data_IF_092845317949
#
_entry.id   IF_092845317949
#
_cell.length_a   1.000
_cell.length_b   1.000
_cell.length_c   1.000
_cell.angle_alpha   90.00
_cell.angle_beta   90.00
_cell.angle_gamma   90.00
#
_symmetry.space_group_name_H-M   'P 1'
#
loop_
_entity.id
_entity.type
_entity.pdbx_description
1 polymer ?
#
# COMPACT_ATOMS: atom_id res chain seq x y z
N UNK A 1 -3.07 -1.81 2.74
CA UNK A 1 -2.20 -0.58 1.73
C UNK A 1 -1.25 0.36 3.03
N UNK A 2 -0.27 0.94 2.76
CA UNK A 2 0.24 2.03 3.41
C UNK A 2 -0.08 3.59 2.37
N UNK A 3 -0.76 4.20 3.50
CA UNK A 3 -1.00 5.29 2.99
C UNK A 3 0.38 6.55 3.36
N UNK A 4 1.34 6.36 3.03
CA UNK A 4 2.15 7.64 3.15
C UNK A 4 1.82 9.10 2.85
N UNK A 5 1.38 9.62 3.62
CA UNK A 5 0.97 11.19 3.50
C UNK A 5 1.82 12.17 3.60
N UNK A 6 2.91 11.94 3.30
CA UNK A 6 4.11 13.45 3.81
C UNK A 6 5.15 13.80 2.39
N UNK A 7 5.30 12.19 1.67
CA UNK A 7 6.73 12.76 1.15
C UNK A 7 6.86 11.18 -0.14
N UNK A 8 6.50 11.76 -1.33
CA UNK A 8 8.07 10.27 -1.66
C UNK A 8 9.04 9.80 -1.33
N UNK A 9 9.63 10.64 -0.79
CA UNK A 9 10.64 10.13 0.13
C UNK A 9 10.20 9.00 1.28
N UNK A 10 9.38 9.88 2.03
CA UNK A 10 8.65 8.41 2.62
C UNK A 10 8.44 6.84 2.37
N UNK A 11 7.71 6.92 0.85
CA UNK A 11 7.15 5.86 0.20
C UNK A 11 8.60 5.27 -0.46
N UNK A 12 9.53 5.83 -0.76
CA UNK A 12 10.47 5.29 -1.57
C UNK A 12 11.31 4.81 0.09
N UNK A 13 11.50 5.10 1.38
CA UNK A 13 12.18 4.83 2.37
C UNK A 13 11.44 3.49 2.83
N UNK A 14 10.14 3.11 3.25
CA UNK A 14 9.71 2.37 3.15
C UNK A 14 9.26 1.35 2.40
N UNK A 15 9.51 1.31 0.88
CA UNK A 15 9.76 0.84 -0.16
C UNK A 15 11.57 0.31 -0.30
N UNK A 16 12.27 0.54 0.54
CA UNK A 16 13.69 0.31 0.70
C UNK A 16 13.39 -0.75 1.83
N UNK A 17 12.90 -0.23 2.82
CA UNK A 17 12.85 -1.44 3.98
C UNK A 17 12.02 -2.75 3.78
N UNK A 18 11.10 -2.84 3.31
CA UNK A 18 10.58 -3.91 2.32
C UNK A 18 11.60 -4.55 1.75
N UNK A 19 12.25 -3.85 0.67
CA UNK A 19 12.78 -4.70 0.16
C UNK A 19 14.27 -5.29 0.99
N UNK A 20 14.57 -4.72 2.25
CA UNK A 20 15.63 -5.73 3.32
C UNK A 20 14.82 -6.35 4.06
N UNK A 21 13.41 -7.18 3.63
CA UNK A 21 12.70 -8.12 4.52
C UNK A 21 11.79 -7.71 5.75
N UNK A 22 11.59 -6.08 5.21
CA UNK A 22 11.04 -5.59 6.87
C UNK A 22 9.78 -6.00 6.14
N UNK A 23 8.67 -6.38 7.71
CA UNK A 23 7.01 -6.64 7.97
C UNK A 23 6.12 -5.45 7.08
N UNK A 24 5.44 -5.53 6.31
CA UNK A 24 4.56 -4.98 5.75
C UNK A 24 3.30 -3.99 7.02
N UNK A 25 3.34 -4.56 7.47
CA UNK A 25 2.04 -5.10 8.67
C UNK A 25 3.14 -3.92 9.51
N UNK A 26 4.08 -3.92 10.03
CA UNK A 26 4.49 -3.30 11.14
C UNK A 26 4.98 -1.53 10.37
N UNK A 27 5.49 -1.55 9.42
CA UNK A 27 5.43 -0.34 8.50
C UNK A 27 4.57 0.20 8.40
N UNK A 28 3.07 -0.43 7.97
CA UNK A 28 1.78 0.01 7.99
C UNK A 28 0.89 0.90 9.17
N UNK A 29 1.77 -0.12 10.08
CA UNK A 29 1.06 0.46 11.92
C UNK A 29 1.99 2.07 11.93
N UNK A 30 3.38 1.77 11.82
CA UNK A 30 3.84 3.02 12.30
C UNK A 30 3.66 4.05 10.99
N UNK A 31 3.59 3.99 9.70
CA UNK A 31 3.80 4.79 8.69
C UNK A 31 2.45 5.32 7.95
N UNK A 32 1.50 4.45 8.09
CA UNK A 32 -0.11 4.47 7.33
C UNK A 32 -0.51 5.49 8.09
N UNK A 33 -0.88 6.69 7.23
CA UNK A 33 -2.02 7.69 8.00
C UNK A 33 -3.11 7.15 7.54
N UNK A 34 -3.51 6.09 7.22
CA UNK A 34 -5.23 5.53 6.68
C UNK A 34 -5.86 4.91 7.72
N UNK A 35 -7.09 5.12 8.61
CA UNK A 35 -7.27 4.58 9.66
C UNK A 35 -7.63 2.80 9.32
N UNK A 36 -6.70 2.37 8.60
CA UNK A 36 -6.43 0.84 8.48
C UNK A 36 -5.14 0.69 9.20
N UNK A 37 -4.43 1.83 9.64
CA UNK A 37 -3.32 1.48 10.20
C UNK A 37 -3.63 0.55 11.39
N UNK A 38 -4.64 0.50 11.63
CA UNK A 38 -5.01 -0.53 13.65
C UNK A 38 -4.81 -1.84 12.85
N UNK A 39 -5.83 -2.22 11.45
CA UNK A 39 -5.85 -3.49 10.89
C UNK A 39 -4.31 -4.07 10.33
N UNK A 40 -3.50 -2.97 10.42
CA UNK A 40 -1.43 -3.63 9.85
C UNK A 40 -1.56 -2.71 7.94
N UNK A 41 -2.64 -1.56 7.65
CA UNK A 41 -3.04 -1.22 6.52
C UNK A 41 -3.75 -2.46 5.75
N UNK A 42 -4.27 -3.36 6.43
CA UNK A 42 -5.10 -4.12 5.32
C UNK A 42 -6.25 -3.37 5.47
N UNK A 43 -7.12 -3.94 4.30
CA UNK A 43 -8.19 -3.08 3.67
C UNK A 43 -9.19 -4.04 3.69
N UNK A 44 -9.25 -5.18 4.13
CA UNK A 44 -9.91 -6.47 3.55
C UNK A 44 -10.54 -6.65 1.89
N UNK A 45 -11.35 -7.11 1.57
CA UNK A 45 -11.80 -7.10 0.11
C UNK A 45 -12.27 -5.92 -0.46
N UNK A 46 -12.48 -6.04 -1.52
CA UNK A 46 -12.79 -4.65 -2.01
C UNK A 46 -13.12 -4.76 -3.92
N UNK A 47 -14.28 -4.26 -4.08
CA UNK A 47 -14.34 -4.64 -5.79
C UNK A 47 -13.49 -3.76 -6.35
N UNK A 48 -13.61 -3.95 -7.74
CA UNK A 48 -12.94 -3.45 -9.11
C UNK A 48 -13.75 -1.80 -8.98
N UNK A 49 -13.39 -0.69 -8.71
CA UNK A 49 -14.20 0.31 -8.74
C UNK A 49 -14.56 1.07 -7.44
N UNK A 50 -14.29 0.31 -6.33
CA UNK A 50 -14.34 1.02 -4.68
C UNK A 50 -13.34 1.33 -4.31
N UNK A 51 -12.43 1.80 -5.34
CA UNK A 51 -10.88 2.32 -4.99
C UNK A 51 -10.84 3.12 -6.26
N UNK A 52 -9.52 4.29 -5.73
CA UNK A 52 -8.74 4.93 -7.17
C UNK A 52 -8.21 4.25 -7.78
N UNK A 53 -8.83 4.54 -9.39
CA UNK A 53 -8.12 3.41 -10.65
C UNK A 53 -6.74 3.19 -10.52
N UNK A 54 -5.76 4.30 -9.96
CA UNK A 54 -4.48 4.07 -10.22
C UNK A 54 -4.70 2.60 -8.93
N UNK A 55 -5.26 2.63 -8.01
CA UNK A 55 -5.16 1.14 -6.87
C UNK A 55 -5.20 0.33 -7.94
N UNK A 56 -6.38 0.55 -8.52
CA UNK A 56 -7.16 -0.48 -8.39
C UNK A 56 -6.07 -1.49 -10.24
N UNK A 57 -5.56 -0.43 -10.81
CA UNK A 57 -4.70 -1.01 -11.67
C UNK A 57 -3.81 -1.46 -11.09
N UNK A 58 -2.92 -1.26 -9.91
CA UNK A 58 -2.06 -1.97 -8.92
C UNK A 58 -2.18 -3.23 -8.77
N UNK A 59 -3.77 -3.25 -8.02
CA UNK A 59 -3.96 -4.59 -7.68
C UNK A 59 -4.36 -5.84 -8.37
N UNK A 60 -5.32 -5.68 -9.78
CA UNK A 60 -5.43 -6.01 -10.65
C UNK A 60 -4.37 -6.49 -11.97
N UNK A 61 -3.07 -5.41 -12.14
CA UNK A 61 -2.11 -5.79 -13.30
C UNK A 61 -0.91 -6.29 -12.36
N UNK A 62 -0.78 -6.40 -11.17
CA UNK A 62 0.43 -6.70 -10.80
C UNK A 62 0.48 -8.20 -10.19
N UNK A 63 1.95 -8.86 -9.76
CA UNK A 63 1.70 -9.84 -9.34
C UNK A 63 1.34 -10.02 -7.70
N UNK A 64 0.60 -10.95 -7.20
CA UNK A 64 0.09 -11.79 -5.74
C UNK A 64 1.68 -11.20 -4.83
N UNK A 65 1.49 -11.28 -3.47
CA UNK A 65 2.49 -10.75 -2.57
C UNK A 65 3.65 -10.50 -2.64
N UNK A 66 3.44 -9.42 -3.53
CA UNK A 66 4.75 -8.38 -3.88
C UNK A 66 4.53 -6.94 -3.84
N UNK A 67 5.07 -5.76 -3.10
CA UNK A 67 4.98 -4.59 -2.50
C UNK A 67 4.87 -3.76 -4.21
N UNK A 68 3.82 -3.06 -4.53
CA UNK A 68 3.85 -2.15 -5.53
C UNK A 68 3.79 -0.69 -4.87
N UNK A 69 4.54 0.06 -5.80
CA UNK A 69 4.52 1.66 -5.40
C UNK A 69 6.13 2.20 -5.72
N UNK A 70 6.10 3.61 -5.41
CA UNK A 70 4.98 4.52 -5.08
C UNK A 70 3.56 4.91 -5.90
N UNK A 71 2.71 4.78 -5.48
CA UNK A 71 1.49 4.97 -6.06
C UNK A 71 1.01 6.38 -5.89
N UNK A 72 0.78 7.15 -6.74
CA UNK A 72 0.67 8.73 -6.63
C UNK A 72 -1.28 8.83 -6.90
N UNK A 73 -1.97 9.53 -5.72
CA UNK A 73 -3.33 9.63 -6.11
C UNK A 73 -3.79 10.78 -5.59
N UNK A 74 -4.92 11.11 -5.78
CA UNK A 74 -5.10 12.46 -5.08
C UNK A 74 -5.13 12.80 -3.63
N UNK A 75 -4.79 11.72 -2.99
CA UNK A 75 -5.13 11.27 -1.56
C UNK A 75 -3.39 11.41 -0.62
N UNK A 76 -2.49 11.52 -2.09
CA UNK A 76 -0.80 10.88 -1.54
C UNK A 76 -0.17 9.76 -2.15
N UNK A 77 0.77 9.70 -1.38
CA UNK A 77 1.38 8.08 -1.74
C UNK A 77 1.20 7.23 -1.35
N UNK A 78 0.71 5.73 -2.22
CA UNK A 78 0.65 5.10 -1.46
C UNK A 78 1.55 3.57 -2.07
N UNK A 79 1.74 2.77 -1.20
CA UNK A 79 2.25 1.18 -1.21
C UNK A 79 1.21 0.32 -0.92
N UNK A 80 1.17 -0.52 -1.52
CA UNK A 80 0.13 -1.66 -2.09
C UNK A 80 0.96 -2.69 -1.90
N UNK A 81 0.04 -3.64 -1.17
CA UNK A 81 1.06 -4.94 -0.99
C UNK A 81 -0.62 -5.99 -1.29
N UNK A 82 -0.15 -6.73 -2.49
CA UNK A 82 -1.93 -7.59 -2.72
C UNK A 82 -1.51 -8.68 -2.29
N UNK A 83 -2.38 -9.51 -1.22
CA UNK A 83 -2.01 -10.42 -0.24
C UNK A 83 -2.69 -11.70 -0.57
N UNK A 84 -4.09 -11.35 -1.22
CA UNK A 84 -4.74 -12.32 -1.83
C UNK A 84 -5.56 -11.52 -3.01
N UNK A 85 -6.32 -12.19 -4.07
CA UNK A 85 -6.78 -11.95 -4.69
C UNK A 85 -8.55 -13.14 -5.27
N UNK A 86 -9.33 -12.98 -5.07
CA UNK A 86 -10.32 -14.15 -6.46
C UNK A 86 -10.94 -13.56 -7.36
#
# INVERSE_FOLDING_TARGET
>A
MIRANKTGKECLAIKAKLAKGGDFNKLAKQYSTCPSKKRGGDLGEFNKGDMVKAFDDVVFKKPLFEVHGPVKTKFGYHLIKTVYRT
#
